data_IF_901417630715
#
_entry.id   IF_901417630715
#
_cell.length_a   1.000
_cell.length_b   1.000
_cell.length_c   1.000
_cell.angle_alpha   90.00
_cell.angle_beta   90.00
_cell.angle_gamma   90.00
#
_symmetry.space_group_name_H-M   'P 1'
#
loop_
_entity.id
_entity.type
_entity.pdbx_description
1 polymer ?
#
# COMPACT_ATOMS: atom_id res chain seq x y z
N UNK A 1 -5.30 0.46 14.21
CA UNK A 1 -4.50 0.85 13.00
C UNK A 1 -5.20 0.35 11.43
N UNK A 2 -4.92 0.86 10.99
CA UNK A 2 -5.78 0.59 9.55
C UNK A 2 -4.54 0.22 8.47
N UNK A 3 -4.75 -0.80 7.19
CA UNK A 3 -3.57 -0.50 6.35
C UNK A 3 -4.54 -0.10 5.19
N UNK A 4 -4.47 0.60 4.34
CA UNK A 4 -4.74 1.18 3.19
C UNK A 4 -4.24 0.84 1.75
N UNK A 5 -4.75 -0.34 0.80
CA UNK A 5 -4.13 -1.03 -0.37
C UNK A 5 -4.86 -0.37 -1.56
N UNK A 6 -3.98 0.41 -2.21
CA UNK A 6 -4.95 0.67 -3.43
C UNK A 6 -4.10 0.27 -4.88
N UNK A 7 -4.65 0.15 -6.23
CA UNK A 7 -3.95 0.27 -7.33
C UNK A 7 -4.04 1.69 -7.82
N UNK A 8 -2.92 1.74 -9.27
CA UNK A 8 -3.59 3.39 -9.56
C UNK A 8 -4.54 3.33 -10.60
N UNK A 9 -5.25 3.51 -10.43
CA UNK A 9 -6.60 2.72 -11.15
C UNK A 9 -7.79 4.52 -10.89
N UNK A 10 -8.65 5.11 -11.84
CA UNK A 10 -9.21 5.98 -11.19
C UNK A 10 -10.21 5.86 -10.28
N UNK A 11 -10.73 4.54 -10.47
CA UNK A 11 -11.72 3.45 -9.96
C UNK A 11 -11.28 3.18 -7.74
N UNK A 12 -9.68 3.00 -8.19
CA UNK A 12 -9.17 2.84 -6.73
C UNK A 12 -8.63 3.92 -6.18
N UNK A 13 -8.83 4.80 -6.68
CA UNK A 13 -8.28 6.38 -6.27
C UNK A 13 -9.56 6.73 -5.94
N UNK A 14 -10.58 6.82 -6.27
CA UNK A 14 -11.71 6.93 -5.54
C UNK A 14 -12.49 6.75 -4.80
N UNK A 15 -12.31 5.39 -4.23
CA UNK A 15 -12.76 4.02 -3.55
C UNK A 15 -11.68 4.32 -2.48
N UNK A 16 -10.30 4.92 -2.34
CA UNK A 16 -9.66 5.05 -1.50
C UNK A 16 -10.00 6.53 -1.07
N UNK A 17 -9.95 7.15 -1.01
CA UNK A 17 -11.22 8.85 -1.21
C UNK A 17 -11.97 8.67 0.16
N UNK A 18 -13.15 7.49 -0.36
CA UNK A 18 -14.04 7.21 0.43
C UNK A 18 -13.32 6.19 1.76
N UNK A 19 -12.86 5.31 1.54
CA UNK A 19 -11.76 4.73 2.92
C UNK A 19 -11.40 5.54 3.64
N UNK A 20 -10.86 7.32 3.27
CA UNK A 20 -10.00 7.78 4.13
C UNK A 20 -11.30 8.74 4.93
N UNK A 21 -12.29 8.95 4.40
CA UNK A 21 -12.88 9.64 5.23
C UNK A 21 -13.18 8.96 6.35
N UNK A 22 -13.54 7.50 6.06
CA UNK A 22 -14.08 6.62 7.24
C UNK A 22 -12.99 6.63 8.14
N UNK A 23 -11.90 6.20 7.70
CA UNK A 23 -10.91 5.83 8.99
C UNK A 23 -10.60 7.52 9.57
N UNK A 24 -10.45 8.44 9.21
CA UNK A 24 -10.94 9.97 9.95
C UNK A 24 -12.01 10.01 10.55
N UNK A 25 -13.40 10.03 10.11
CA UNK A 25 -14.90 9.39 11.06
C UNK A 25 -14.39 8.68 12.40
N UNK A 26 -13.65 7.88 12.15
CA UNK A 26 -13.52 6.81 13.39
C UNK A 26 -12.36 7.21 13.68
N UNK A 27 -11.58 8.01 14.12
CA UNK A 27 -9.51 8.46 14.27
C UNK A 27 -8.92 7.26 14.25
N UNK A 28 -8.91 6.32 13.45
CA UNK A 28 -8.16 5.37 12.81
C UNK A 28 -7.22 5.41 12.43
N UNK A 29 -5.84 5.10 13.31
CA UNK A 29 -4.51 5.31 12.36
C UNK A 29 -4.40 4.57 10.83
N UNK A 30 -4.29 5.31 9.80
CA UNK A 30 -4.10 4.80 9.09
C UNK A 30 -2.35 4.95 8.19
N UNK A 31 -1.86 3.67 7.40
CA UNK A 31 -1.54 3.93 6.85
C UNK A 31 -1.31 3.45 5.09
N UNK A 32 -0.32 4.08 4.01
CA UNK A 32 -0.70 3.72 2.74
C UNK A 32 0.34 2.78 2.10
N UNK A 33 -0.43 1.51 0.99
CA UNK A 33 0.12 0.96 0.03
C UNK A 33 -0.30 0.88 -0.84
N UNK A 34 0.43 1.20 -2.29
CA UNK A 34 0.08 1.25 -3.16
C UNK A 34 0.73 0.05 -4.29
N UNK A 35 -0.19 -0.88 -4.40
CA UNK A 35 -0.11 -1.89 -5.54
C UNK A 35 -0.25 -1.67 -6.90
N UNK A 36 0.74 -2.40 -7.55
CA UNK A 36 1.30 -2.36 -9.02
C UNK A 36 1.12 -0.69 -9.24
N UNK A 37 2.27 0.21 -8.73
CA UNK A 37 1.96 1.43 -9.14
C UNK A 37 2.69 1.69 -10.17
N UNK A 38 3.16 1.01 -11.02
CA UNK A 38 3.89 0.96 -12.13
C UNK A 38 2.65 0.85 -13.53
N UNK A 39 2.12 0.35 -13.06
CA UNK A 39 0.89 0.63 -14.00
C UNK A 39 0.16 1.77 -14.87
N UNK A 40 0.68 2.90 -13.57
CA UNK A 40 0.22 4.23 -13.75
C UNK A 40 1.10 4.99 -12.79
N UNK A 41 2.12 5.78 -13.35
CA UNK A 41 2.64 5.91 -11.87
C UNK A 41 2.23 7.88 -12.05
N UNK A 42 1.83 8.52 -12.80
CA UNK A 42 0.91 9.74 -12.86
C UNK A 42 -0.49 9.74 -11.86
N UNK A 43 -1.00 8.51 -11.96
CA UNK A 43 -1.66 7.81 -11.07
C UNK A 43 -1.18 8.09 -9.42
N UNK A 44 -0.34 7.10 -9.75
CA UNK A 44 0.25 6.83 -8.30
C UNK A 44 0.63 7.76 -7.61
N UNK A 45 1.17 8.96 -8.08
CA UNK A 45 1.92 10.50 -7.62
C UNK A 45 0.80 11.38 -7.17
N UNK A 46 -0.39 11.24 -7.64
CA UNK A 46 -1.55 11.29 -7.71
C UNK A 46 -2.18 11.08 -5.89
N UNK A 47 -1.98 9.74 -5.95
CA UNK A 47 -2.82 9.16 -4.72
C UNK A 47 -1.78 9.84 -3.62
N UNK A 48 -0.25 9.23 -4.02
CA UNK A 48 0.81 9.69 -2.91
C UNK A 48 0.62 11.38 -1.94
N UNK A 49 0.04 11.82 -3.12
CA UNK A 49 0.01 13.41 -2.56
C UNK A 49 -1.19 13.75 -1.71
N UNK A 50 -2.30 13.45 -2.40
CA UNK A 50 -3.27 13.35 -2.28
C UNK A 50 -3.43 12.26 -0.63
N UNK A 51 -2.59 11.21 -0.27
CA UNK A 51 -2.63 10.61 1.07
C UNK A 51 -1.72 11.85 2.16
N UNK A 52 -0.84 11.78 1.43
CA UNK A 52 0.12 12.97 2.47
C UNK A 52 -0.32 14.40 2.55
N UNK A 53 -1.39 14.36 1.86
CA UNK A 53 -2.01 15.88 2.17
C UNK A 53 -3.34 15.22 3.58
N UNK A 54 -3.72 14.23 3.34
CA UNK A 54 -4.63 13.38 4.74
C UNK A 54 -4.65 13.33 5.32
N UNK A 55 -2.61 13.67 5.70
CA UNK A 55 -2.10 12.77 6.90
C UNK A 55 -1.43 11.52 7.04
N UNK A 56 -1.75 10.92 6.50
CA UNK A 56 -1.45 9.57 5.95
C UNK A 56 -0.57 9.06 5.03
N UNK A 57 0.68 8.44 6.15
CA UNK A 57 1.81 8.20 5.39
C UNK A 57 1.82 6.71 4.60
N UNK A 58 2.65 7.26 3.27
CA UNK A 58 2.92 5.77 2.82
C UNK A 58 4.01 5.05 3.49
N UNK A 59 3.57 3.96 3.57
CA UNK A 59 4.44 2.66 3.98
C UNK A 59 5.37 2.46 2.84
N UNK A 60 4.68 2.18 1.67
CA UNK A 60 5.83 1.03 0.65
C UNK A 60 4.83 1.24 -0.81
N UNK A 61 5.82 1.06 -2.21
CA UNK A 61 4.80 1.10 -3.61
C UNK A 61 5.21 -0.29 -3.82
N UNK A 62 4.38 -0.89 -4.26
CA UNK A 62 4.47 -2.77 -5.00
C UNK A 62 4.60 -2.46 -6.63
N UNK A 63 5.70 -2.87 -7.20
CA UNK A 63 5.38 -2.83 -8.57
C UNK A 63 4.63 -4.34 -8.69
N UNK A 64 4.16 -4.26 -10.05
CA UNK A 64 3.80 -5.33 -10.73
C UNK A 64 4.68 -6.36 -11.20
N UNK A 65 4.05 -7.63 -10.06
CA UNK A 65 4.99 -8.62 -10.38
C UNK A 65 4.94 -9.59 -10.74
N UNK A 66 5.51 -10.62 -11.53
CA UNK A 66 5.01 -12.09 -12.15
C UNK A 66 5.05 -13.21 -10.93
N UNK A 67 6.06 -12.86 -9.91
CA UNK A 67 6.83 -13.82 -9.04
C UNK A 67 5.51 -13.18 -8.31
N UNK A 68 4.82 -12.55 -7.75
CA UNK A 68 3.85 -12.41 -6.73
C UNK A 68 2.72 -13.48 -7.32
N UNK A 69 1.77 -13.57 -8.67
CA UNK A 69 1.09 -14.36 -9.27
C UNK A 69 1.16 -15.45 -9.40
N UNK A 70 2.52 -15.90 -9.75
CA UNK A 70 3.07 -17.13 -9.70
C UNK A 70 2.66 -18.11 -8.67
N UNK A 71 3.39 -17.17 -7.83
CA UNK A 71 3.50 -17.64 -6.01
C UNK A 71 2.21 -18.00 -5.91
N UNK A 72 1.24 -17.12 -5.92
CA UNK A 72 -0.46 -17.46 -5.37
C UNK A 72 -0.97 -18.34 -6.08
N UNK A 73 -0.97 -18.87 -7.46
CA UNK A 73 -1.15 -19.84 -7.87
C UNK A 73 -0.72 -21.43 -7.45
N UNK A 74 0.46 -20.96 -6.41
CA UNK A 74 1.53 -22.11 -6.08
C UNK A 74 0.97 -22.57 -4.38
N UNK A 75 0.44 -21.58 -3.78
CA UNK A 75 -0.07 -21.19 -2.52
C UNK A 75 1.38 -20.73 -2.00
N UNK A 76 2.10 -20.45 -2.20
CA UNK A 76 3.38 -19.57 -2.01
C UNK A 76 3.53 -18.34 -1.40
N UNK A 77 4.71 -18.20 -0.50
CA UNK A 77 4.52 -16.79 -0.04
C UNK A 77 5.45 -16.18 -1.27
N UNK A 78 5.47 -15.21 -1.86
CA UNK A 78 5.67 -14.58 -2.85
C UNK A 78 7.26 -13.98 -1.98
N UNK A 79 7.30 -13.78 -0.96
CA UNK A 79 8.89 -13.19 -0.27
C UNK A 79 9.91 -13.90 -0.72
N UNK A 80 10.07 -15.25 -0.37
CA UNK A 80 10.96 -16.13 -0.27
C UNK A 80 11.33 -16.42 -1.87
N UNK A 81 10.87 -15.37 -3.30
CA UNK A 81 11.15 -15.71 -4.60
C UNK A 81 11.63 -14.61 -4.83
N UNK A 82 11.53 -13.10 -3.90
CA UNK A 82 11.82 -12.20 -4.46
C UNK A 82 12.54 -11.15 -3.37
N UNK A 83 13.63 -10.62 -3.42
CA UNK A 83 14.64 -10.06 -2.45
C UNK A 83 13.74 -8.85 -2.23
N UNK A 84 13.46 -7.88 -3.70
CA UNK A 84 13.48 -6.69 -3.67
C UNK A 84 11.69 -6.52 -3.26
N UNK A 85 10.49 -7.48 -3.53
CA UNK A 85 9.30 -7.84 -2.89
C UNK A 85 9.61 -7.85 -1.48
N UNK A 86 10.39 -8.49 -0.40
CA UNK A 86 10.74 -8.84 0.93
C UNK A 86 11.26 -7.52 1.32
N UNK A 87 11.88 -7.04 0.81
CA UNK A 87 12.34 -5.70 1.22
C UNK A 87 11.48 -4.79 1.55
N UNK A 88 10.73 -4.66 0.58
CA UNK A 88 9.24 -4.09 0.60
C UNK A 88 8.12 -4.15 1.66
N UNK A 89 8.40 -5.46 1.88
CA UNK A 89 7.51 -6.20 2.98
C UNK A 89 8.08 -5.92 4.20
N UNK A 90 9.17 -6.06 4.58
CA UNK A 90 9.88 -5.53 5.76
C UNK A 90 10.08 -4.50 6.46
N UNK A 91 9.94 -3.26 5.45
CA UNK A 91 10.22 -2.07 5.24
C UNK A 91 8.59 -1.50 5.82
N UNK A 92 7.56 -2.18 5.52
CA UNK A 92 5.93 -2.32 5.60
C UNK A 92 6.05 -2.27 7.52
N UNK A 93 6.32 -3.71 7.30
CA UNK A 93 6.62 -4.26 8.76
C UNK A 93 6.95 -3.29 9.84
N UNK A 94 8.23 -2.42 9.68
CA UNK A 94 8.71 -2.04 10.49
C UNK A 94 8.41 -0.30 11.13
N UNK A 95 7.46 -0.18 10.14
CA UNK A 95 6.25 1.26 9.73
C UNK A 95 5.59 0.60 10.94
N UNK A 96 5.06 -0.01 10.47
CA UNK A 96 3.82 -0.86 11.15
C UNK A 96 4.23 -0.75 12.80
N UNK A 97 5.26 -1.85 12.99
CA UNK A 97 5.26 -1.70 14.97
C UNK A 97 5.74 -0.47 14.88
N UNK A 98 6.53 0.41 14.74
CA UNK A 98 6.95 2.10 14.90
C UNK A 98 5.53 2.74 15.28
N UNK A 99 4.36 2.82 14.36
CA UNK A 99 2.78 3.30 14.51
C UNK A 99 2.40 2.71 15.72
N UNK A 100 2.37 1.10 16.41
CA UNK A 100 1.96 0.53 17.24
C UNK A 100 2.15 0.21 18.64
N UNK A 101 3.77 1.09 19.03
CA UNK A 101 4.25 0.89 19.95
C UNK A 101 4.18 2.59 20.24
N UNK A 102 3.52 3.55 19.52
CA UNK A 102 3.45 4.58 20.35
C UNK A 102 1.71 5.12 20.95
#
# INVERSE_FOLDING_TARGET
>A
MAILVTEPTKSGFSDLKRVIEVVHHFNIPAGLVINKYDLNEEISDQIETYCKQENIELFTKLPYSRVIVESLKRGEIFVDNNQDLRKRMISVKSKLIKKLEV
#
